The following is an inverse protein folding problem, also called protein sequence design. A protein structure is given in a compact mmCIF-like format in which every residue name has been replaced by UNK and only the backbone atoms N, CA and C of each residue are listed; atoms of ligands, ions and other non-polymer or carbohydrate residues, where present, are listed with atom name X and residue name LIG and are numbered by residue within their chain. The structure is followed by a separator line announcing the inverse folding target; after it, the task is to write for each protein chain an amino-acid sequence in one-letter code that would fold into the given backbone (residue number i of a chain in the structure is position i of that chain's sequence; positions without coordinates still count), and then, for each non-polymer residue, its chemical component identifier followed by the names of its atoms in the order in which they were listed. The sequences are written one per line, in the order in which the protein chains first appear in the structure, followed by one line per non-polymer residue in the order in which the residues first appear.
data_IF_156753396857
#
_entry.id   IF_156753396857
#
_cell.length_a   1.000
_cell.length_b   1.000
_cell.length_c   1.000
_cell.angle_alpha   90.00
_cell.angle_beta   90.00
_cell.angle_gamma   90.00
#
_symmetry.space_group_name_H-M   'P 1'
#
loop_
_entity.id
_entity.type
_entity.pdbx_description
1 polymer ?
#
# COMPACT_ATOMS: atom_id res chain seq x y z
N UNK A 1 -4.77 -15.91 5.34
CA UNK A 1 -5.66 -14.80 4.43
C UNK A 1 -6.97 -13.81 4.40
N UNK A 2 -7.63 -14.27 5.83
CA UNK A 2 -9.04 -13.44 6.11
C UNK A 2 -8.22 -12.05 6.88
N UNK A 3 -7.10 -12.91 7.54
CA UNK A 3 -6.56 -11.72 8.91
C UNK A 3 -5.60 -10.80 8.21
N UNK A 4 -5.01 -12.14 6.96
CA UNK A 4 -3.69 -10.71 5.40
C UNK A 4 -5.01 -9.80 5.13
N UNK A 5 -6.01 -10.10 4.80
CA UNK A 5 -6.94 -9.10 4.28
C UNK A 5 -7.47 -7.41 5.38
N UNK A 6 -7.44 -8.38 6.39
CA UNK A 6 -8.63 -7.70 7.98
C UNK A 6 -7.07 -7.00 7.69
N UNK A 7 -5.76 -7.28 7.84
CA UNK A 7 -4.52 -6.55 8.23
C UNK A 7 -3.96 -5.08 7.34
N UNK A 8 -4.16 -5.71 6.00
CA UNK A 8 -4.41 -4.66 4.38
C UNK A 8 -5.25 -3.95 4.38
N UNK A 9 -6.49 -3.58 4.74
CA UNK A 9 -7.87 -2.95 5.00
C UNK A 9 -7.66 -1.49 6.10
N UNK A 10 -7.00 -2.56 6.98
CA UNK A 10 -6.89 -1.65 8.54
C UNK A 10 -5.50 -0.51 7.73
N UNK A 11 -4.47 -0.89 7.50
CA UNK A 11 -3.32 -0.75 6.75
C UNK A 11 -3.28 0.45 5.98
N UNK A 12 -4.37 0.23 4.96
CA UNK A 12 -4.37 1.16 3.64
C UNK A 12 -5.55 2.28 4.28
N UNK A 13 -6.66 2.20 5.14
CA UNK A 13 -7.34 2.96 5.67
C UNK A 13 -6.34 3.98 6.48
N UNK A 14 -5.22 3.50 7.23
CA UNK A 14 -4.07 4.66 8.11
C UNK A 14 -3.30 5.08 6.65
N UNK A 15 -3.08 4.76 6.34
CA UNK A 15 -2.48 5.49 5.65
C UNK A 15 -2.79 6.12 4.92
N UNK A 16 -4.22 6.01 4.31
CA UNK A 16 -5.20 7.02 3.51
C UNK A 16 -5.42 8.29 4.53
N UNK A 17 -6.05 7.39 5.71
CA UNK A 17 -5.93 9.24 6.57
C UNK A 17 -4.76 10.04 6.83
N UNK A 18 -3.49 9.69 6.85
CA UNK A 18 -2.52 10.13 7.08
C UNK A 18 -2.27 11.01 5.75
N UNK A 19 -2.35 10.23 4.79
CA UNK A 19 -2.27 10.89 3.35
C UNK A 19 -3.03 12.18 3.14
N UNK A 20 -4.64 11.64 3.55
CA UNK A 20 -5.55 12.91 3.59
C UNK A 20 -4.98 13.69 4.39
N UNK A 21 -4.88 13.33 5.38
CA UNK A 21 -4.28 14.97 6.20
C UNK A 21 -3.05 15.69 6.18
N UNK A 22 -2.14 15.08 5.20
CA UNK A 22 -0.74 15.74 4.91
C UNK A 22 -0.69 16.58 3.69
N UNK A 23 -1.99 15.95 2.60
CA UNK A 23 -2.78 16.82 1.87
C UNK A 23 -3.02 17.98 1.72
N UNK A 24 -3.65 18.12 2.94
CA UNK A 24 -4.45 19.37 3.66
C UNK A 24 -3.45 20.22 4.10
N UNK A 25 -2.60 19.93 4.41
CA UNK A 25 -1.41 20.39 5.63
C UNK A 25 -0.43 21.41 4.37
N UNK A 26 -0.09 19.96 3.09
CA UNK A 26 1.21 20.06 1.98
C UNK A 26 0.40 21.50 1.45
N UNK A 27 -1.11 21.63 1.34
CA UNK A 27 -1.83 22.72 0.39
C UNK A 27 -1.71 23.70 1.23
N UNK A 28 -1.77 24.14 2.52
CA UNK A 28 -1.73 25.29 3.08
C UNK A 28 -0.16 25.53 2.90
N UNK A 29 0.85 24.93 3.16
CA UNK A 29 2.28 25.19 3.06
C UNK A 29 2.27 25.75 1.62
N UNK A 30 2.19 25.15 0.23
CA UNK A 30 2.38 25.33 -0.83
C UNK A 30 1.72 26.89 -1.26
N UNK A 31 0.76 27.16 -0.66
CA UNK A 31 0.60 29.00 -0.83
C UNK A 31 1.36 29.75 0.19
N UNK A 32 2.08 29.51 1.32
CA UNK A 32 2.81 30.58 2.40
C UNK A 32 4.47 30.43 0.96
N UNK A 33 4.71 29.17 0.48
CA UNK A 33 6.12 28.77 -0.05
C UNK A 33 5.70 29.58 -1.57
N UNK A 34 4.67 29.41 -2.56
CA UNK A 34 4.27 30.46 -3.61
C UNK A 34 4.35 32.15 -3.28
N UNK A 35 4.12 32.03 -2.16
CA UNK A 35 4.01 33.92 -1.39
C UNK A 35 5.56 34.41 -1.49
N UNK A 36 6.42 33.43 -0.83
CA UNK A 36 7.58 33.64 -0.42
C UNK A 36 8.29 34.07 -2.18
N UNK A 37 8.01 32.99 -2.75
CA UNK A 37 8.85 32.87 -4.20
C UNK A 37 8.18 33.50 -5.44
N UNK A 38 7.06 34.71 -4.79
CA UNK A 38 6.56 35.69 -5.87
C UNK A 38 7.03 36.61 -5.13
N UNK A 39 7.16 36.91 -3.72
CA UNK A 39 7.77 38.28 -3.34
C UNK A 39 8.66 38.71 -3.84
N UNK A 40 8.53 40.55 -3.79
CA UNK A 40 9.49 40.84 -4.60
C UNK A 40 10.24 41.45 -3.05
N UNK A 41 9.89 41.16 -2.35
CA UNK A 41 10.42 41.38 -0.95
C UNK A 41 11.28 40.71 0.04
N UNK A 42 11.31 39.67 -0.55
CA UNK A 42 11.89 38.11 -0.30
C UNK A 42 13.61 38.02 -1.33
N UNK A 43 14.71 37.97 -0.01
CA UNK A 43 15.52 37.03 -0.46
C UNK A 43 16.28 36.27 -0.53
N UNK A 44 17.15 35.45 -1.35
CA UNK A 44 17.37 34.50 -2.01
C UNK A 44 17.51 32.92 -1.29
N UNK A 45 17.62 33.16 -0.12
CA UNK A 45 18.13 32.47 0.69
C UNK A 45 16.19 32.26 1.41
N UNK A 46 15.52 33.38 1.32
CA UNK A 46 14.52 32.60 2.13
C UNK A 46 13.63 31.94 0.51
N UNK A 47 13.41 32.70 -0.27
CA UNK A 47 12.94 32.00 -2.01
C UNK A 47 13.85 30.46 -2.16
N UNK A 48 14.84 29.92 -1.49
CA UNK A 48 16.03 28.99 -1.63
C UNK A 48 14.80 28.07 -0.71
N UNK A 49 15.14 28.52 0.20
CA UNK A 49 14.34 27.61 1.86
C UNK A 49 13.04 27.66 1.60
N UNK A 50 12.14 28.28 0.91
CA UNK A 50 10.34 28.16 0.29
C UNK A 50 10.54 27.03 -0.40
N UNK A 51 11.11 27.13 -1.90
CA UNK A 51 11.57 26.30 -3.10
C UNK A 51 11.46 24.64 -2.61
N UNK A 52 12.62 24.57 -1.86
CA UNK A 52 13.31 23.40 -1.26
C UNK A 52 11.96 22.73 -0.48
N UNK A 53 11.37 23.50 0.73
CA UNK A 53 10.14 23.43 1.55
C UNK A 53 8.69 22.60 0.57
N UNK A 54 9.16 23.43 -0.48
CA UNK A 54 7.95 23.12 -1.29
C UNK A 54 8.04 21.78 -1.97
N UNK A 55 8.92 21.56 -2.27
CA UNK A 55 9.82 20.30 -3.31
C UNK A 55 9.59 19.01 -1.80
N UNK A 56 10.17 19.18 -1.04
CA UNK A 56 9.94 17.75 -0.20
C UNK A 56 8.52 17.79 0.66
N UNK A 57 7.57 18.72 0.59
CA UNK A 57 6.11 18.48 0.61
C UNK A 57 5.22 17.63 -0.45
N UNK A 58 5.86 17.72 -1.62
CA UNK A 58 5.28 16.92 -2.88
C UNK A 58 6.17 15.89 -2.59
N UNK A 59 7.00 15.90 -2.66
CA UNK A 59 7.81 14.54 -2.38
C UNK A 59 7.25 13.33 -1.52
N UNK A 60 7.07 14.52 -0.46
CA UNK A 60 6.52 13.19 0.56
C UNK A 60 4.59 12.78 0.34
N UNK A 61 4.32 13.78 -0.31
CA UNK A 61 3.16 13.21 -0.56
C UNK A 61 2.78 12.22 -1.94
N UNK A 62 3.74 11.95 -2.95
CA UNK A 62 3.68 11.24 -3.92
C UNK A 62 4.77 9.84 -3.05
N UNK A 63 5.28 9.86 -2.10
CA UNK A 63 5.66 8.69 -1.26
C UNK A 63 4.43 7.79 -1.12
N UNK A 64 3.92 8.69 -0.49
CA UNK A 64 2.32 8.30 0.74
C UNK A 64 1.65 7.51 -0.70
N UNK A 65 1.45 8.73 -1.67
CA UNK A 65 0.53 7.95 -3.07
C UNK A 65 0.95 6.68 -3.65
N UNK A 66 1.99 6.42 -3.49
CA UNK A 66 2.90 5.39 -3.80
C UNK A 66 2.34 4.14 -3.14
N UNK A 67 2.64 4.72 -1.92
CA UNK A 67 2.33 3.10 -0.76
C UNK A 67 0.69 2.95 -0.86
N UNK A 68 0.00 4.13 -0.82
CA UNK A 68 -0.94 3.53 -0.93
C UNK A 68 -1.50 2.67 -2.30
N UNK A 69 -1.34 3.14 -3.39
CA UNK A 69 -1.05 2.59 -4.64
C UNK A 69 -1.40 0.96 -4.61
N UNK A 70 -0.15 0.73 -3.78
CA UNK A 70 0.73 -0.75 -3.55
C UNK A 70 0.11 -1.38 -2.85
N UNK A 71 -0.59 -1.04 -1.61
CA UNK A 71 -1.14 -1.86 -0.48
C UNK A 71 -2.44 -2.11 -1.60
N UNK A 72 -3.10 -1.09 -1.87
CA UNK A 72 -4.55 -1.22 -2.93
C UNK A 72 -4.49 -2.69 -3.81
N UNK A 73 -3.06 -2.11 -4.68
CA UNK A 73 -2.70 -3.77 -5.39
C UNK A 73 -2.89 -5.33 -5.15
N UNK A 74 -2.05 -4.83 -3.79
CA UNK A 74 -1.86 -6.23 -2.87
C UNK A 74 -2.84 -6.64 -2.06
N UNK A 75 -4.06 -6.03 -1.96
CA UNK A 75 -5.25 -6.20 -1.12
C UNK A 75 -6.13 -6.31 -2.33
N UNK A 76 -6.19 -5.90 -3.09
CA UNK A 76 -7.08 -6.84 -5.08
C UNK A 76 -6.52 -8.14 -4.70
N UNK A 77 -4.70 -8.60 -5.26
CA UNK A 77 -3.91 -9.68 -5.43
C UNK A 77 -4.63 -10.74 -4.37
N UNK A 78 -4.69 -10.44 -2.91
CA UNK A 78 -4.93 -11.30 -1.55
C UNK A 78 -6.45 -11.62 -1.70
N UNK A 79 -7.46 -10.66 -2.27
CA UNK A 79 -9.00 -10.72 -2.28
C UNK A 79 -9.02 -11.98 -3.56
N UNK A 80 -8.21 -11.75 -4.78
CA UNK A 80 -8.43 -13.06 -5.64
C UNK A 80 -7.65 -14.16 -5.23
N UNK A 81 -6.84 -14.41 -4.66
CA UNK A 81 -6.16 -15.63 -3.94
C UNK A 81 -7.56 -16.05 -3.19
N UNK A 82 -8.03 -15.43 -2.33
CA UNK A 82 -9.19 -15.85 -1.53
C UNK A 82 -10.06 -16.34 -2.03
N UNK A 83 -10.22 -15.71 -3.45
CA UNK A 83 -11.60 -15.99 -4.25
C UNK A 83 -11.69 -17.40 -5.04
N UNK A 84 -10.41 -17.35 -5.57
CA UNK A 84 -9.55 -18.48 -6.03
C UNK A 84 -9.71 -19.85 -5.35
N UNK A 85 -9.22 -19.20 -3.76
CA UNK A 85 -9.14 -20.76 -2.59
C UNK A 85 -10.73 -21.16 -2.59
N UNK A 86 -11.65 -20.30 -2.54
CA UNK A 86 -13.03 -20.70 -2.23
C UNK A 86 -13.63 -21.61 -3.01
N UNK A 87 -13.54 -21.22 -4.80
CA UNK A 87 -14.21 -21.68 -5.83
C UNK A 87 -13.35 -22.95 -6.33
N UNK A 88 -11.93 -23.31 -5.87
CA UNK A 88 -11.42 -24.59 -5.95
C UNK A 88 -11.98 -25.27 -4.90
N UNK A 89 -11.83 -24.99 -3.35
CA UNK A 89 -12.88 -26.19 -2.76
C UNK A 89 -14.43 -26.39 -3.16
N UNK A 90 -15.09 -25.84 -3.52
CA UNK A 90 -16.63 -25.57 -3.90
C UNK A 90 -16.63 -26.69 -5.17
N UNK A 91 -15.64 -27.07 -6.20
CA UNK A 91 -15.27 -27.34 -7.11
C UNK A 91 -14.96 -28.73 -6.77
N UNK A 92 -13.77 -29.26 -5.85
CA UNK A 92 -13.61 -29.86 -5.39
C UNK A 92 -14.62 -30.69 -4.71
N UNK A 93 -15.68 -30.04 -3.94
CA UNK A 93 -16.59 -30.38 -2.51
C UNK A 93 -17.57 -31.33 -3.74
N UNK A 94 -18.02 -30.43 -4.80
CA UNK A 94 -18.97 -30.81 -6.01
C UNK A 94 -18.15 -32.25 -6.43
N UNK A 95 -17.33 -32.32 -6.99
CA UNK A 95 -16.73 -33.72 -8.05
C UNK A 95 -16.89 -34.76 -6.67
N UNK A 96 -16.84 -34.71 -5.33
CA UNK A 96 -16.67 -35.68 -4.55
C UNK A 96 -18.13 -36.00 -4.21
N UNK A 97 -19.09 -35.01 -4.40
CA UNK A 97 -20.49 -35.20 -4.31
C UNK A 97 -20.88 -36.44 -5.61
N UNK A 98 -20.13 -36.17 -6.91
CA UNK A 98 -20.70 -36.50 -8.24
C UNK A 98 -20.34 -38.00 -8.30
N UNK A 99 -19.78 -38.38 -7.51
CA UNK A 99 -19.13 -39.77 -7.72
C UNK A 99 -17.65 -40.09 -8.51
N UNK A 100 -17.53 -39.02 -9.18
CA UNK A 100 -16.23 -39.11 -9.21
C UNK A 100 -15.01 -39.41 -8.58
N UNK A 101 -14.28 -40.02 -8.00
CA UNK A 101 -13.81 -41.08 -7.30
C UNK A 101 -12.41 -40.91 -7.75
N UNK A 102 -11.61 -39.42 -7.77
CA UNK A 102 -10.11 -38.69 -8.05
C UNK A 102 -10.70 -37.57 -7.42
N UNK A 103 -9.03 -37.53 -6.32
CA UNK A 103 -8.12 -36.13 -6.03
C UNK A 103 -7.58 -36.38 -7.61
N UNK A 104 -8.36 -35.36 -8.45
CA UNK A 104 -7.66 -34.92 -9.85
C UNK A 104 -6.43 -34.17 -9.67
N UNK A 105 -4.91 -34.70 -9.67
CA UNK A 105 -4.08 -34.26 -9.49
C UNK A 105 -3.94 -32.65 -9.78
N UNK A 106 -4.65 -32.25 -10.79
CA UNK A 106 -4.75 -30.95 -10.80
C UNK A 106 -5.31 -30.33 -10.00
N UNK A 107 -6.37 -30.62 -9.57
CA UNK A 107 -7.04 -30.08 -8.03
C UNK A 107 -5.71 -29.91 -7.19
N UNK A 108 -5.19 -30.91 -6.85
CA UNK A 108 -3.98 -30.79 -5.93
C UNK A 108 -2.95 -29.86 -6.19
N UNK A 109 -2.78 -30.00 -7.26
CA UNK A 109 -1.68 -28.82 -8.11
C UNK A 109 -2.23 -27.35 -7.87
N UNK A 110 -3.61 -27.15 -7.86
CA UNK A 110 -4.01 -26.16 -7.92
C UNK A 110 -3.69 -25.50 -6.71
N UNK A 111 -4.51 -26.08 -5.62
CA UNK A 111 -4.46 -25.92 -4.32
C UNK A 111 -2.75 -25.35 -3.72
N UNK A 112 -1.45 -26.33 -4.48
CA UNK A 112 -0.93 -26.13 -3.99
C UNK A 112 -0.10 -24.48 -4.75
N UNK A 113 -0.24 -24.45 -5.57
CA UNK A 113 -0.31 -23.11 -6.06
C UNK A 113 -1.23 -21.86 -5.69
N UNK A 114 -2.32 -22.28 -5.07
CA UNK A 114 -2.92 -21.42 -4.38
C UNK A 114 -1.88 -20.89 -3.02
N UNK A 115 -1.81 -22.00 -2.28
CA UNK A 115 -0.84 -21.86 -1.26
C UNK A 115 0.32 -21.16 -1.10
N UNK A 116 1.31 -21.40 -2.46
CA UNK A 116 2.29 -20.18 -2.58
C UNK A 116 2.01 -19.28 -2.68
N UNK A 117 0.64 -18.78 -3.21
CA UNK A 117 0.23 -17.36 -3.92
C UNK A 117 -0.16 -17.10 -2.12
N UNK A 118 -0.48 -17.38 -1.30
CA UNK A 118 -0.79 -17.10 -0.49
C UNK A 118 0.88 -16.55 0.77
N UNK A 119 1.19 -17.87 0.51
CA UNK A 119 3.08 -17.41 1.41
C UNK A 119 3.29 -16.20 0.67
N UNK A 120 2.95 -15.54 -0.80
CA UNK A 120 3.82 -14.52 -1.68
C UNK A 120 2.82 -13.25 -0.66
N UNK A 121 1.86 -13.37 -0.43
CA UNK A 121 1.11 -12.57 -0.48
C UNK A 121 1.59 -11.99 1.20
N UNK A 122 1.23 -13.33 1.95
CA UNK A 122 2.05 -12.81 3.14
C UNK A 122 3.38 -12.33 3.34
N UNK A 123 4.34 -12.76 2.58
CA UNK A 123 5.84 -11.97 2.42
C UNK A 123 5.92 -10.70 2.28
N UNK A 124 5.23 -10.35 1.27
CA UNK A 124 4.92 -9.01 0.43
C UNK A 124 4.04 -7.72 1.52
N UNK A 125 3.40 -8.32 2.40
CA UNK A 125 2.82 -7.43 3.18
C UNK A 125 3.82 -7.76 4.22
N UNK A 126 4.43 -8.30 4.60
CA UNK A 126 5.50 -8.22 6.07
C UNK A 126 6.16 -7.57 5.26
N UNK A 127 7.18 -7.54 4.31
CA UNK A 127 8.07 -6.57 3.93
C UNK A 127 7.63 -4.80 3.48
N UNK A 128 6.23 -5.21 3.06
CA UNK A 128 5.56 -3.42 3.36
C UNK A 128 5.38 -2.71 4.70
N UNK A 129 5.61 -3.69 5.71
CA UNK A 129 5.40 -3.45 7.18
C UNK A 129 6.57 -3.14 7.51
N UNK A 130 7.71 -3.70 7.00
CA UNK A 130 9.62 -3.06 7.35
C UNK A 130 9.91 -1.76 6.90
N UNK A 131 9.45 -1.47 5.70
CA UNK A 131 9.33 -0.40 4.84
C UNK A 131 9.19 0.74 5.28
N UNK A 132 7.87 0.66 6.04
CA UNK A 132 7.12 1.77 7.15
C UNK A 132 8.00 1.89 8.78
N UNK A 133 8.55 0.78 9.28
CA UNK A 133 9.20 1.29 10.49
C UNK A 133 10.44 1.64 10.47
N UNK A 134 11.01 1.31 9.69
CA UNK A 134 12.35 1.90 8.97
C UNK A 134 12.43 3.33 8.45
N UNK A 135 11.05 4.02 7.71
CA UNK A 135 11.26 5.31 8.10
C UNK A 135 10.59 6.31 8.78
N UNK A 136 10.68 5.47 10.26
CA UNK A 136 10.17 6.88 11.15
C UNK A 136 11.32 6.67 11.46
N UNK A 137 12.83 6.48 11.18
CA UNK A 137 14.53 6.96 11.80
C UNK A 137 15.15 8.06 10.66
N UNK A 138 14.35 8.08 9.91
CA UNK A 138 14.87 8.51 8.35
C UNK A 138 14.52 10.11 8.00
N UNK A 139 13.25 10.61 8.85
CA UNK A 139 13.10 11.92 8.39
C UNK A 139 13.17 13.10 9.94
N UNK A 140 14.19 13.17 10.28
CA UNK A 140 15.22 14.30 10.67
C UNK A 140 15.40 14.98 9.86
N UNK A 141 15.02 15.35 8.91
CA UNK A 141 15.80 16.61 8.10
C UNK A 141 15.23 17.90 8.41
N UNK A 142 16.35 18.15 9.36
CA UNK A 142 16.72 19.70 9.38
C UNK A 142 15.13 20.40 10.09
N UNK A 143 15.61 20.37 11.27
CA UNK A 143 15.22 21.92 12.44
C UNK A 143 15.93 23.22 12.23
#
# INVERSE_FOLDING_TARGET
MDEVLDMLDKTAKRIQKTFEENKKKAAKQTVIYEKILQSKDAIEEQKTKAFIGKTLEMDRLERLSSQLSLLYALQIFAFKVKVLEITVGNINEQLGKSGILEKSKEIEDIKKNIDELKILVEAQFKSMKEIKEDQGNNLTYIH
#
